data_IF_755832512538
#
_entry.id   IF_755832512538
#
_cell.length_a   1.000
_cell.length_b   1.000
_cell.length_c   1.000
_cell.angle_alpha   90.00
_cell.angle_beta   90.00
_cell.angle_gamma   90.00
#
_symmetry.space_group_name_H-M   'P 1'
#
loop_
_entity.id
_entity.type
_entity.pdbx_description
1 polymer ?
#
# COMPACT_ATOMS: atom_id res chain seq x y z
N UNK A 1 17.92 1.18 -22.36
CA UNK A 1 17.64 0.22 -22.09
C UNK A 1 17.54 -0.06 -20.59
N UNK A 2 16.53 0.22 -19.97
CA UNK A 2 16.46 -0.44 -17.97
C UNK A 2 16.18 -1.70 -18.25
N UNK A 3 17.39 -2.35 -17.19
CA UNK A 3 17.37 -3.61 -17.28
C UNK A 3 16.51 -4.23 -15.52
N UNK A 4 15.80 -4.74 -16.10
CA UNK A 4 14.84 -5.81 -14.97
C UNK A 4 15.92 -6.76 -13.77
N UNK A 5 15.77 -6.03 -12.69
CA UNK A 5 16.97 -6.73 -11.89
C UNK A 5 16.40 -7.62 -10.82
N UNK A 6 15.24 -7.64 -10.86
CA UNK A 6 13.89 -8.62 -10.56
C UNK A 6 12.85 -8.67 -10.49
N UNK A 7 11.96 -9.86 -10.74
CA UNK A 7 10.64 -10.37 -11.36
C UNK A 7 10.35 -11.29 -10.38
N UNK A 8 9.31 -10.85 -9.55
CA UNK A 8 8.55 -11.55 -8.85
C UNK A 8 6.93 -11.56 -8.96
N UNK A 9 6.36 -12.88 -8.42
CA UNK A 9 4.96 -12.60 -8.03
C UNK A 9 4.52 -13.42 -6.83
N UNK A 10 3.25 -12.80 -6.31
CA UNK A 10 3.53 -13.00 -4.93
C UNK A 10 2.13 -13.33 -4.91
N UNK A 11 1.05 -14.41 -4.22
CA UNK A 11 -0.28 -14.48 -3.81
C UNK A 11 -0.57 -14.53 -2.32
N UNK A 12 -1.51 -13.70 -2.01
CA UNK A 12 -1.91 -13.16 -1.19
C UNK A 12 -3.33 -13.55 -0.60
N UNK A 13 -3.82 -14.09 0.20
CA UNK A 13 -4.77 -14.34 0.27
C UNK A 13 -5.52 -14.36 2.43
N UNK A 14 -6.28 -13.78 1.69
CA UNK A 14 -7.49 -13.21 3.09
C UNK A 14 -7.77 -14.45 4.08
N UNK A 15 -7.57 -14.24 5.33
CA UNK A 15 -8.13 -15.33 6.23
C UNK A 15 -9.28 -14.83 7.07
N UNK A 16 -9.63 -13.81 6.73
CA UNK A 16 -10.99 -13.15 7.44
C UNK A 16 -12.37 -13.56 6.68
N UNK A 17 -11.94 -13.41 5.62
CA UNK A 17 -13.04 -13.71 4.46
C UNK A 17 -12.33 -13.93 3.19
N UNK A 18 -13.30 -14.25 1.71
CA UNK A 18 -12.90 -15.35 0.95
C UNK A 18 -12.23 -13.60 -0.11
N UNK A 19 -10.99 -14.32 0.10
CA UNK A 19 -10.34 -12.89 -1.12
C UNK A 19 -8.86 -13.19 -1.01
N UNK A 20 -8.69 -13.23 -2.54
CA UNK A 20 -7.27 -13.31 -3.45
C UNK A 20 -6.63 -12.51 -3.87
N UNK A 21 -5.18 -12.04 -3.70
CA UNK A 21 -4.59 -10.57 -4.82
C UNK A 21 -3.38 -12.11 -5.52
N UNK A 22 -3.25 -11.14 -6.37
CA UNK A 22 -2.07 -11.58 -7.49
C UNK A 22 -1.46 -10.53 -7.55
N UNK A 23 -0.19 -10.47 -6.85
CA UNK A 23 0.82 -9.01 -7.57
C UNK A 23 2.15 -9.17 -8.11
N UNK A 24 2.42 -8.56 -9.06
CA UNK A 24 3.50 -9.01 -10.14
C UNK A 24 4.49 -7.66 -9.61
N UNK A 25 5.68 -7.96 -9.61
CA UNK A 25 6.50 -7.24 -8.85
C UNK A 25 7.93 -7.01 -10.08
N UNK A 26 8.29 -5.78 -10.29
CA UNK A 26 9.27 -5.66 -11.32
C UNK A 26 9.65 -4.45 -10.32
N UNK A 27 11.48 -4.96 -10.26
CA UNK A 27 12.36 -4.02 -9.69
C UNK A 27 13.56 -3.50 -10.87
N UNK A 28 13.83 -2.34 -10.79
CA UNK A 28 15.01 -2.44 -11.83
C UNK A 28 15.58 -0.67 -10.89
N UNK A 29 17.11 -0.01 -11.93
CA UNK A 29 17.35 1.04 -11.53
C UNK A 29 16.50 2.17 -11.14
N UNK A 30 15.74 2.17 -12.19
CA UNK A 30 14.53 3.49 -12.10
C UNK A 30 13.86 3.38 -11.00
N UNK A 31 13.35 2.25 -10.42
CA UNK A 31 12.19 1.88 -9.26
C UNK A 31 11.68 1.10 -9.59
N UNK A 32 10.58 0.69 -8.69
CA UNK A 32 9.51 -0.32 -8.60
C UNK A 32 8.81 0.04 -9.03
N UNK A 33 7.81 -1.50 -10.07
CA UNK A 33 6.27 -1.10 -10.71
C UNK A 33 5.95 -2.12 -9.92
N UNK A 34 4.55 -2.11 -9.39
CA UNK A 34 3.64 -3.29 -8.37
C UNK A 34 2.31 -3.28 -9.44
N UNK A 35 1.92 -4.30 -10.13
CA UNK A 35 0.57 -4.70 -10.44
C UNK A 35 0.24 -5.85 -9.99
N UNK A 36 -1.31 -5.42 -9.92
CA UNK A 36 -2.15 -6.37 -9.08
C UNK A 36 -3.53 -6.36 -9.43
N UNK A 37 -3.90 -7.59 -9.42
CA UNK A 37 -5.47 -7.82 -9.41
C UNK A 37 -6.04 -8.40 -8.16
N UNK A 38 -6.55 -8.04 -7.33
CA UNK A 38 -7.37 -8.42 -6.19
C UNK A 38 -8.63 -8.97 -6.11
N UNK A 39 -9.17 -9.83 -5.79
CA UNK A 39 -10.57 -10.42 -6.06
C UNK A 39 -11.27 -10.59 -4.24
N UNK A 40 -12.36 -9.60 -3.90
CA UNK A 40 -12.87 -10.23 -2.86
C UNK A 40 -14.00 -10.36 -2.26
N UNK A 41 -14.65 -11.18 -1.55
CA UNK A 41 -16.21 -11.18 -1.59
C UNK A 41 -16.55 -10.11 -0.42
N UNK A 42 -15.61 -8.72 0.24
CA UNK A 42 -16.51 -7.91 1.23
C UNK A 42 -17.25 -7.45 0.32
N UNK A 43 -18.67 -7.14 1.26
CA UNK A 43 -19.34 -6.80 0.96
C UNK A 43 -20.44 -7.90 -0.50
N UNK A 44 -20.70 -6.81 -1.69
CA UNK A 44 -21.07 -7.84 -2.45
C UNK A 44 -20.37 -8.66 -3.22
N UNK A 45 -18.81 -8.36 -3.04
CA UNK A 45 -17.64 -8.48 -3.34
C UNK A 45 -17.16 -7.56 -4.87
N UNK A 46 -15.99 -7.25 -4.74
CA UNK A 46 -14.97 -5.99 -5.96
C UNK A 46 -14.15 -7.84 -6.25
N UNK A 47 -13.68 -6.61 -7.63
CA UNK A 47 -12.47 -6.70 -8.31
C UNK A 47 -11.59 -5.11 -8.06
N UNK A 48 -10.41 -5.37 -7.51
CA UNK A 48 -9.83 -4.16 -7.79
C UNK A 48 -8.61 -4.44 -8.48
N UNK A 49 -8.11 -3.52 -9.46
CA UNK A 49 -6.69 -3.87 -9.88
C UNK A 49 -5.88 -2.54 -9.51
N UNK A 50 -4.84 -2.49 -9.57
CA UNK A 50 -3.92 -1.29 -8.88
C UNK A 50 -2.59 -1.49 -10.36
N UNK A 51 -1.94 -0.24 -10.44
CA UNK A 51 -0.89 -0.24 -11.13
C UNK A 51 0.13 0.65 -10.38
N UNK A 52 0.89 0.55 -9.68
CA UNK A 52 2.06 1.28 -8.77
C UNK A 52 3.03 1.70 -8.91
N UNK A 53 3.25 2.88 -9.14
CA UNK A 53 5.37 3.25 -9.35
C UNK A 53 5.76 3.63 -8.31
N UNK A 54 6.99 3.45 -7.94
CA UNK A 54 7.44 3.79 -7.12
C UNK A 54 8.71 4.35 -7.29
N UNK A 55 9.65 5.44 -7.02
CA UNK A 55 10.47 5.76 -7.29
C UNK A 55 11.66 4.27 -6.10
N UNK A 56 13.19 4.53 -6.97
CA UNK A 56 14.24 3.84 -6.52
C UNK A 56 14.69 3.43 -4.65
N UNK A 57 13.95 4.57 -4.21
CA UNK A 57 13.94 4.86 -2.88
C UNK A 57 12.19 3.99 -2.45
N UNK A 58 11.41 3.47 -3.52
CA UNK A 58 10.49 3.04 -2.85
C UNK A 58 9.61 3.63 -1.90
N UNK A 59 9.27 5.17 -2.86
CA UNK A 59 8.35 6.46 -2.63
C UNK A 59 7.44 6.24 -3.23
N UNK A 60 6.15 6.50 -3.40
CA UNK A 60 5.00 6.67 -4.61
C UNK A 60 5.28 8.02 -5.62
N UNK A 61 5.12 7.35 -7.10
CA UNK A 61 5.35 8.21 -7.91
C UNK A 61 3.97 8.25 -8.25
N UNK A 62 3.14 7.22 -8.45
CA UNK A 62 1.73 7.38 -8.97
C UNK A 62 1.01 5.66 -8.95
N UNK A 63 -0.15 5.78 -8.22
CA UNK A 63 -0.99 4.92 -8.23
C UNK A 63 -2.18 5.30 -9.06
N UNK A 64 -2.11 4.13 -10.14
CA UNK A 64 -3.82 4.08 -10.90
C UNK A 64 -4.56 2.73 -10.54
N UNK A 65 -5.70 2.94 -9.88
CA UNK A 65 -6.86 2.16 -9.18
C UNK A 65 -7.75 1.67 -10.09
N UNK A 66 -8.57 0.93 -10.11
CA UNK A 66 -9.75 0.56 -10.94
C UNK A 66 -10.36 -0.58 -10.52
N UNK A 67 -11.85 -0.47 -9.58
CA UNK A 67 -12.53 -0.90 -8.87
C UNK A 67 -13.64 -1.33 -9.58
N UNK A 68 -14.22 -2.65 -9.68
CA UNK A 68 -15.21 -2.72 -10.11
C UNK A 68 -16.24 -4.13 -9.30
N UNK A 69 -17.53 -3.74 -8.83
CA UNK A 69 -18.03 -3.62 -8.26
C UNK A 69 -20.14 -3.63 -8.17
N UNK A 70 -20.49 -4.65 -7.82
CA UNK A 70 -22.13 -4.11 -8.01
C UNK A 70 -22.51 -3.48 -9.33
N UNK A 71 -22.12 -3.98 -10.53
CA UNK A 71 -22.05 -3.32 -11.32
C UNK A 71 -21.59 -2.11 -11.87
N UNK A 72 -20.66 -1.75 -10.65
CA UNK A 72 -20.23 0.01 -10.64
C UNK A 72 -18.46 -0.24 -11.36
N UNK A 73 -18.45 0.65 -12.12
CA UNK A 73 -16.71 0.77 -12.40
C UNK A 73 -16.25 1.76 -11.60
N UNK A 74 -15.08 2.14 -10.90
CA UNK A 74 -14.37 3.28 -10.55
C UNK A 74 -13.39 3.56 -10.76
N UNK A 75 -12.77 4.73 -10.54
CA UNK A 75 -11.23 4.97 -10.95
C UNK A 75 -10.71 5.56 -9.98
N UNK A 76 -9.14 5.81 -9.65
CA UNK A 76 -8.63 6.44 -8.73
C UNK A 76 -7.59 6.48 -9.35
N UNK A 77 -7.00 7.88 -9.28
CA UNK A 77 -5.45 8.31 -9.80
C UNK A 77 -5.07 9.03 -8.14
N UNK A 78 -3.78 8.75 -7.98
CA UNK A 78 -2.98 9.01 -7.53
C UNK A 78 -1.71 9.39 -7.90
N UNK A 79 -1.43 10.70 -7.84
CA UNK A 79 -0.11 11.24 -7.87
C UNK A 79 1.11 11.83 -6.84
N UNK A 80 2.17 11.54 -7.15
CA UNK A 80 2.94 13.06 -5.82
C UNK A 80 4.58 13.39 -7.15
N UNK A 81 3.82 14.62 -6.62
CA UNK A 81 4.03 15.48 -7.68
C UNK A 81 5.63 16.68 -6.93
N UNK A 82 6.25 17.51 -7.42
CA UNK A 82 7.32 18.18 -6.99
C UNK A 82 6.41 19.63 -6.34
N UNK A 83 4.99 19.54 -6.47
CA UNK A 83 4.36 20.79 -5.18
C UNK A 83 3.19 20.09 -4.58
N UNK A 84 3.22 18.43 -4.43
CA UNK A 84 2.33 17.38 -3.18
C UNK A 84 1.68 16.74 -4.30
N UNK A 85 0.93 15.99 -3.45
CA UNK A 85 -0.08 15.18 -3.86
C UNK A 85 -1.34 15.70 -5.02
N UNK A 86 -1.46 15.10 -5.71
CA UNK A 86 -2.84 14.91 -7.13
C UNK A 86 -3.79 13.36 -6.67
N UNK A 87 -4.85 13.77 -6.91
CA UNK A 87 -5.99 12.72 -6.81
C UNK A 87 -6.81 13.46 -8.04
N UNK A 88 -7.29 12.32 -8.46
CA UNK A 88 -7.37 12.81 -10.49
C UNK A 88 -7.14 13.62 -10.87
N UNK A 89 -6.11 14.28 -10.58
CA UNK A 89 -5.39 15.42 -11.38
C UNK A 89 -5.85 16.74 -10.23
N UNK A 90 -6.54 16.79 -8.95
CA UNK A 90 -6.60 17.78 -8.48
C UNK A 90 -5.42 18.02 -7.38
N UNK A 91 -5.12 19.05 -6.78
CA UNK A 91 -4.01 19.47 -6.00
C UNK A 91 -4.64 19.36 -4.26
N UNK A 92 -4.35 18.40 -3.46
CA UNK A 92 -4.47 18.28 -1.93
C UNK A 92 -3.68 18.30 -1.20
N UNK A 93 -3.41 20.10 -0.69
CA UNK A 93 -2.47 20.07 0.17
C UNK A 93 -2.86 19.68 1.87
N UNK A 94 -4.05 18.87 2.06
CA UNK A 94 -4.34 18.90 3.34
C UNK A 94 -3.46 17.30 3.45
N UNK A 95 -3.06 16.81 2.44
CA UNK A 95 -1.89 15.43 2.50
C UNK A 95 -0.75 15.53 2.52
N UNK A 96 -0.31 17.06 2.70
CA UNK A 96 1.24 17.22 2.52
C UNK A 96 2.19 16.57 3.41
N UNK A 97 1.36 16.36 4.83
CA UNK A 97 2.17 15.88 5.55
C UNK A 97 2.35 14.54 5.31
N UNK A 98 1.69 13.67 4.89
CA UNK A 98 2.07 12.09 4.58
C UNK A 98 2.68 11.96 3.53
N UNK A 99 3.34 10.09 3.82
CA UNK A 99 4.86 10.01 3.44
C UNK A 99 4.25 9.05 1.93
N UNK A 100 3.37 8.27 2.19
CA UNK A 100 2.76 7.32 1.01
C UNK A 100 1.66 7.46 0.98
N UNK A 101 1.39 6.17 0.14
CA UNK A 101 -0.39 5.68 0.09
C UNK A 101 -0.46 3.99 0.90
N UNK A 102 -1.75 4.09 1.58
CA UNK A 102 -2.07 2.82 2.13
C UNK A 102 -3.84 2.24 1.27
N UNK A 103 -3.47 1.02 0.79
CA UNK A 103 -4.67 0.05 0.24
C UNK A 103 -5.36 -0.39 1.09
N UNK A 104 -6.74 -0.57 1.72
CA UNK A 104 -7.23 -1.30 2.91
C UNK A 104 -7.15 -2.94 2.43
N UNK A 105 -7.04 -3.19 1.35
CA UNK A 105 -6.99 -4.62 0.68
C UNK A 105 -6.02 -5.22 0.17
N UNK A 106 -4.40 -4.38 0.47
CA UNK A 106 -3.38 -5.28 -0.23
C UNK A 106 -2.42 -5.16 1.25
N UNK A 107 -1.70 -6.40 1.54
CA UNK A 107 -0.77 -6.42 2.74
C UNK A 107 0.99 -4.99 1.80
N UNK A 108 0.73 -5.12 0.63
CA UNK A 108 2.06 -4.40 -0.01
C UNK A 108 2.18 -3.43 0.40
N UNK A 109 1.14 -2.23 0.61
CA UNK A 109 1.35 -1.22 1.56
C UNK A 109 2.15 -0.89 2.81
N UNK A 110 2.23 -2.73 3.55
CA UNK A 110 2.99 -2.49 4.83
C UNK A 110 4.43 -2.28 4.15
N UNK A 111 4.96 -3.03 2.95
CA UNK A 111 6.26 -3.18 2.63
C UNK A 111 7.14 -1.64 2.62
N UNK A 112 5.85 -0.67 2.06
CA UNK A 112 6.73 0.76 1.93
C UNK A 112 7.42 1.20 3.34
N UNK A 113 6.91 0.92 4.83
CA UNK A 113 6.98 1.03 6.21
C UNK A 113 8.15 0.46 6.33
N UNK A 114 8.08 -0.93 6.06
CA UNK A 114 8.76 -1.76 6.51
C UNK A 114 10.20 -1.41 6.16
N UNK A 115 10.27 -1.22 5.03
CA UNK A 115 11.84 -1.02 4.12
C UNK A 115 12.10 0.43 4.82
N UNK A 116 11.38 1.16 5.60
CA UNK A 116 12.03 2.57 5.76
C UNK A 116 12.11 2.36 7.92
N UNK A 117 11.72 1.68 7.95
CA UNK A 117 11.83 0.98 9.73
C UNK A 117 13.48 0.30 10.08
N UNK A 118 13.89 0.35 11.11
CA UNK A 118 15.07 -0.14 11.48
C UNK A 118 15.22 -1.18 11.25
N UNK A 119 16.62 -2.08 11.60
CA UNK A 119 16.47 -3.33 11.46
C UNK A 119 16.58 -3.93 13.04
N UNK A 120 16.79 -3.22 14.03
CA UNK A 120 16.92 -3.90 15.45
C UNK A 120 15.74 -3.83 16.18
N UNK A 121 15.39 -5.15 17.12
CA UNK A 121 14.60 -4.73 17.98
C UNK A 121 14.21 -3.54 18.83
N UNK A 122 13.20 -3.19 18.80
CA UNK A 122 12.57 -1.42 19.42
C UNK A 122 12.35 -0.21 18.99
N UNK A 123 13.01 -0.68 17.30
CA UNK A 123 13.01 0.60 16.32
C UNK A 123 12.02 0.51 16.00
N UNK A 124 11.42 2.12 16.09
CA UNK A 124 9.80 2.39 15.51
C UNK A 124 9.43 3.35 14.43
N UNK A 125 8.47 3.42 13.53
CA UNK A 125 8.34 4.19 12.61
C UNK A 125 7.17 4.92 12.68
N UNK A 126 6.63 6.27 12.84
CA UNK A 126 5.28 6.70 12.87
C UNK A 126 5.03 6.89 10.99
N UNK A 127 3.90 6.54 10.29
CA UNK A 127 4.16 6.52 9.14
C UNK A 127 2.70 7.34 8.84
N UNK A 128 2.85 8.48 8.26
CA UNK A 128 1.81 8.98 7.69
C UNK A 128 1.07 8.96 6.37
N UNK A 129 0.30 8.11 5.86
CA UNK A 129 -0.22 8.16 4.63
C UNK A 129 -2.04 8.43 3.93
N UNK A 130 -2.01 8.60 3.00
CA UNK A 130 -3.34 8.14 2.09
C UNK A 130 -3.83 7.16 2.54
N UNK A 131 -4.78 6.91 3.15
CA UNK A 131 -6.30 5.79 3.57
C UNK A 131 -6.47 5.46 2.37
N UNK A 132 -6.52 4.76 1.59
CA UNK A 132 -7.40 4.64 0.51
C UNK A 132 -8.65 3.17 0.85
N UNK A 133 -9.56 3.71 0.82
CA UNK A 133 -10.96 2.11 0.92
C UNK A 133 -11.30 1.66 -0.43
N UNK A 134 -10.83 0.20 -0.08
CA UNK A 134 -10.65 -0.44 -1.51
C UNK A 134 -12.19 -0.75 -2.19
N UNK A 135 -13.11 -0.65 -1.26
CA UNK A 135 -14.83 -0.67 -1.98
C UNK A 135 -14.81 0.64 -2.35
N UNK A 136 -14.61 1.45 -1.54
CA UNK A 136 -15.42 3.42 -2.25
C UNK A 136 -14.09 3.88 -3.09
N UNK A 137 -12.96 3.71 -3.08
CA UNK A 137 -12.12 4.36 -3.57
C UNK A 137 -11.97 5.62 -2.74
N UNK A 138 -13.17 5.93 -1.79
CA UNK A 138 -12.60 7.31 -0.77
C UNK A 138 -10.97 7.50 -0.29
N UNK A 139 -10.52 8.21 -0.02
CA UNK A 139 -9.17 9.16 0.47
C UNK A 139 -8.94 10.03 1.19
N UNK A 140 -8.30 9.32 2.57
CA UNK A 140 -8.26 10.22 3.10
C UNK A 140 -6.78 10.39 4.44
N UNK A 141 -6.79 11.33 4.77
CA UNK A 141 -4.79 11.30 5.85
C UNK A 141 -5.41 10.26 6.54
N UNK A 142 -4.27 9.72 7.15
CA UNK A 142 -4.38 8.64 8.33
C UNK A 142 -2.93 8.49 8.65
N UNK A 143 -2.40 7.81 10.07
CA UNK A 143 -1.42 7.49 10.55
C UNK A 143 -1.04 6.28 10.85
N UNK A 144 0.03 5.87 10.76
CA UNK A 144 0.14 3.65 11.21
C UNK A 144 1.65 4.36 12.00
N UNK A 145 1.69 2.85 13.14
CA UNK A 145 3.12 2.90 13.23
C UNK A 145 3.45 1.62 13.23
N UNK A 146 4.89 1.45 13.11
CA UNK A 146 5.06 -0.19 13.10
C UNK A 146 6.30 0.01 13.49
N UNK A 147 5.97 -0.86 14.47
CA UNK A 147 7.62 -1.33 15.58
C UNK A 147 7.97 -2.63 15.58
N UNK A 148 9.50 -3.24 15.03
CA UNK A 148 10.16 -3.84 15.07
C UNK A 148 10.56 -4.70 16.07
N UNK A 149 9.92 -5.92 16.31
CA UNK A 149 9.48 -7.02 17.22
C UNK A 149 10.80 -7.96 17.31
N UNK A 150 11.44 -8.12 16.31
CA UNK A 150 12.43 -8.96 15.65
C UNK A 150 12.78 -9.13 14.59
N UNK A 151 13.81 -9.62 14.13
CA UNK A 151 14.02 -9.79 12.37
C UNK A 151 13.27 -9.73 11.76
N UNK A 152 12.06 -10.72 11.82
CA UNK A 152 11.37 -10.97 10.98
C UNK A 152 9.44 -10.67 11.60
N UNK A 153 9.24 -10.05 12.50
CA UNK A 153 8.47 -9.79 13.41
C UNK A 153 8.21 -8.21 13.18
N UNK A 154 7.56 -7.52 12.75
CA UNK A 154 6.82 -5.87 12.76
C UNK A 154 5.15 -6.16 13.44
N UNK A 155 5.36 -5.39 14.17
CA UNK A 155 4.05 -4.77 15.01
C UNK A 155 3.73 -3.66 14.13
N UNK A 156 2.33 -3.96 13.50
CA UNK A 156 1.37 -2.47 12.77
C UNK A 156 0.29 -1.89 13.84
N UNK A 157 0.67 -0.60 13.93
CA UNK A 157 -0.35 -0.41 15.13
C UNK A 157 -1.12 1.03 14.29
N UNK A 158 -2.62 0.93 13.35
CA UNK A 158 -3.46 2.27 13.26
C UNK A 158 -3.93 2.74 14.16
N UNK A 159 -3.25 4.57 13.98
CA UNK A 159 -3.35 5.76 14.83
C UNK A 159 -4.81 6.27 14.72
N UNK A 160 -5.60 5.98 13.40
CA UNK A 160 -6.71 6.50 13.36
C UNK A 160 -7.88 6.38 14.20
N UNK A 161 -7.85 5.26 14.89
CA UNK A 161 -9.03 4.80 15.23
C UNK A 161 -8.76 4.92 16.39
N UNK A 162 -9.95 5.13 17.83
CA UNK A 162 -9.54 5.16 19.24
C UNK A 162 -9.62 3.74 19.63
N UNK A 163 -10.41 3.19 18.68
CA UNK A 163 -10.41 1.09 19.23
C UNK A 163 -8.76 0.80 18.59
N UNK A 164 -8.05 1.64 17.76
CA UNK A 164 -6.51 1.01 17.34
C UNK A 164 -6.50 -0.41 16.93
N UNK A 165 -6.46 -0.35 15.66
CA UNK A 165 -6.12 -2.05 14.99
C UNK A 165 -4.78 -2.34 15.27
N UNK A 166 -4.41 -3.40 16.06
CA UNK A 166 -2.74 -4.03 15.85
C UNK A 166 -2.79 -5.37 15.40
N UNK A 167 -1.63 -5.50 14.07
CA UNK A 167 -1.27 -6.99 13.78
C UNK A 167 0.00 -6.96 13.94
N UNK A 168 1.06 -8.26 14.36
CA UNK A 168 1.85 -8.83 13.97
C UNK A 168 2.13 -9.08 12.53
N UNK A 169 3.36 -8.53 11.88
CA UNK A 169 3.39 -8.76 10.63
C UNK A 169 4.61 -9.74 10.51
N UNK A 170 4.55 -10.82 9.72
CA UNK A 170 5.50 -11.62 9.79
C UNK A 170 6.29 -11.25 8.09
N UNK A 171 7.62 -11.11 8.44
CA UNK A 171 8.20 -10.31 7.34
C UNK A 171 9.28 -11.35 6.77
N UNK A 172 9.83 -11.86 5.28
CA UNK A 172 10.76 -12.57 5.10
C UNK A 172 12.30 -11.22 5.26
N UNK A 173 13.53 -12.11 4.60
CA UNK A 173 14.47 -11.12 4.52
C UNK A 173 14.66 -10.41 3.62
N UNK A 174 13.62 -9.88 2.91
CA UNK A 174 13.38 -9.11 1.75
C UNK A 174 12.90 -8.06 1.91
N UNK A 175 12.07 -8.04 2.80
CA UNK A 175 11.03 -7.17 3.14
C UNK A 175 9.51 -6.99 2.71
#
# INVERSE_FOLDING_TARGET
MTFISDLRTVFWRRLDLQGLEKLDLSVTDDGVRATSTILSTEGAGFRLDYDWRLDARWRTKSLELKHLGEGIARHLLIERTAVGWLIDGLRRPDLDHVHDVDISATPFCNTLAIRQLGANPGDELTFGVIYVDAQSLSSVASRQRYIRKSGDVVRYVDLATALGFEADLCVDRDG
#
